data_IF_874946826510
#
_entry.id   IF_874946826510
#
_cell.length_a   1.000
_cell.length_b   1.000
_cell.length_c   1.000
_cell.angle_alpha   90.00
_cell.angle_beta   90.00
_cell.angle_gamma   90.00
#
_symmetry.space_group_name_H-M   'P 1'
#
loop_
_entity.id
_entity.type
_entity.pdbx_description
1 polymer ?
#
# COMPACT_ATOMS: atom_id res chain seq x y z
N UNK A 1 -0.22 27.73 27.64
CA UNK A 1 -0.13 27.94 26.54
C UNK A 1 0.73 26.71 26.20
N UNK A 2 0.35 26.14 24.50
CA UNK A 2 0.83 24.97 24.04
C UNK A 2 1.22 25.33 22.70
N UNK A 3 2.64 24.34 22.10
CA UNK A 3 2.98 24.59 20.96
C UNK A 3 3.34 23.28 20.08
N UNK A 4 2.87 22.83 19.07
CA UNK A 4 2.85 21.82 18.55
C UNK A 4 4.17 22.09 17.48
N UNK A 5 4.97 21.03 16.91
CA UNK A 5 6.18 21.34 15.96
C UNK A 5 6.98 19.62 16.23
N UNK A 6 7.53 20.16 15.18
CA UNK A 6 8.64 19.02 14.98
C UNK A 6 10.22 18.86 15.97
N UNK A 7 10.69 17.65 16.46
CA UNK A 7 11.80 17.77 16.97
C UNK A 7 12.28 16.97 15.82
N UNK A 8 13.56 18.10 15.36
CA UNK A 8 14.57 17.58 14.00
C UNK A 8 15.50 16.75 14.55
N UNK A 9 16.26 17.04 15.43
CA UNK A 9 17.15 15.86 16.25
C UNK A 9 16.57 14.59 16.64
N UNK A 10 15.61 14.08 16.76
CA UNK A 10 14.82 12.80 17.24
C UNK A 10 14.00 12.30 15.93
N UNK A 11 13.45 13.35 15.08
CA UNK A 11 12.39 13.08 14.00
C UNK A 11 11.23 12.73 14.58
N UNK A 12 11.10 13.14 15.65
CA UNK A 12 9.26 13.12 16.58
C UNK A 12 8.73 14.42 16.59
N UNK A 13 7.47 14.18 17.00
CA UNK A 13 6.59 15.00 17.60
C UNK A 13 7.26 15.73 18.68
N UNK A 14 7.08 17.35 18.59
CA UNK A 14 7.83 18.33 19.84
C UNK A 14 6.28 18.98 20.33
N UNK A 15 5.96 18.88 21.71
CA UNK A 15 4.65 19.28 22.43
C UNK A 15 5.96 20.60 23.17
N UNK A 16 5.52 21.76 23.20
CA UNK A 16 6.37 22.45 23.86
C UNK A 16 5.03 23.53 25.15
N UNK A 17 5.13 23.55 26.43
CA UNK A 17 4.38 24.18 27.02
C UNK A 17 5.13 25.35 27.95
N UNK A 18 4.41 26.64 28.06
CA UNK A 18 4.68 27.82 28.46
C UNK A 18 3.39 28.35 29.49
N UNK A 19 3.94 28.00 31.07
CA UNK A 19 2.77 28.75 32.20
C UNK A 19 3.66 30.37 32.91
N UNK A 20 4.23 30.85 31.48
CA UNK A 20 4.72 31.90 31.56
C UNK A 20 4.09 33.40 30.38
N UNK A 21 3.11 32.88 30.04
CA UNK A 21 2.58 33.17 28.96
C UNK A 21 3.20 33.76 27.74
N UNK A 22 4.24 32.71 27.41
CA UNK A 22 4.96 32.30 26.12
C UNK A 22 6.71 33.17 26.59
N UNK A 23 6.88 33.53 27.70
CA UNK A 23 8.28 33.90 28.29
C UNK A 23 9.31 32.87 28.08
N UNK A 24 8.58 31.57 28.71
CA UNK A 24 9.35 30.46 28.71
C UNK A 24 8.52 29.42 28.32
N UNK A 25 9.33 28.48 27.66
CA UNK A 25 9.10 27.50 27.03
C UNK A 25 9.90 26.10 27.98
N UNK A 26 9.04 24.76 27.83
CA UNK A 26 9.62 23.38 28.40
C UNK A 26 9.25 22.74 27.12
N UNK A 27 9.70 21.66 26.95
CA UNK A 27 9.16 20.33 26.10
C UNK A 27 8.59 19.37 27.52
N UNK A 28 7.36 18.93 26.76
CA UNK A 28 6.65 18.02 27.67
C UNK A 28 6.31 16.83 27.07
N UNK A 29 6.44 16.46 25.70
CA UNK A 29 6.14 14.92 25.49
C UNK A 29 7.53 14.80 24.98
N UNK A 30 7.72 13.30 25.83
CA UNK A 30 9.44 13.12 25.99
C UNK A 30 9.36 11.56 25.27
N UNK A 31 9.47 12.10 23.96
CA UNK A 31 9.82 10.47 23.06
C UNK A 31 11.16 9.54 23.46
N UNK A 32 12.19 10.28 24.33
CA UNK A 32 13.61 9.17 24.54
C UNK A 32 12.77 8.32 25.90
N UNK A 33 13.49 6.90 25.61
CA UNK A 33 12.64 5.84 26.26
C UNK A 33 11.19 5.82 26.90
N UNK A 34 10.52 6.91 25.67
CA UNK A 34 8.68 6.96 26.17
C UNK A 34 8.75 7.06 27.60
N UNK A 35 9.72 8.30 27.96
CA UNK A 35 9.84 8.76 29.71
C UNK A 35 8.17 9.03 30.17
N UNK A 36 7.30 9.59 29.73
CA UNK A 36 5.80 10.42 29.74
C UNK A 36 5.01 9.90 28.59
N UNK A 37 4.95 8.96 28.17
CA UNK A 37 4.44 8.13 27.56
C UNK A 37 3.57 6.92 27.27
N UNK A 38 2.43 6.74 27.33
CA UNK A 38 2.24 5.14 27.46
C UNK A 38 1.83 4.70 25.38
N UNK A 39 2.42 3.91 25.04
CA UNK A 39 2.78 3.48 24.12
C UNK A 39 1.56 2.26 23.41
N UNK A 40 1.43 2.42 22.23
CA UNK A 40 0.70 0.85 21.63
C UNK A 40 1.86 0.58 20.97
N UNK A 41 1.58 0.09 19.97
CA UNK A 41 2.58 -0.58 18.54
C UNK A 41 3.55 0.13 18.52
N UNK A 42 3.85 1.43 18.38
CA UNK A 42 4.43 2.84 17.71
C UNK A 42 5.43 3.05 19.57
N UNK A 43 6.69 3.93 19.18
CA UNK A 43 7.60 4.30 20.14
C UNK A 43 9.20 3.60 20.37
N UNK A 44 9.41 3.65 21.65
CA UNK A 44 11.05 3.38 22.15
C UNK A 44 11.15 2.04 21.68
N UNK A 45 11.91 1.02 20.77
CA UNK A 45 12.32 -0.15 20.84
C UNK A 45 10.73 -1.10 20.50
N UNK A 46 9.80 -0.28 20.05
CA UNK A 46 8.68 -1.22 19.30
C UNK A 46 8.92 -1.43 18.07
N UNK A 47 7.81 -2.22 16.48
CA UNK A 47 8.11 -2.33 15.85
C UNK A 47 8.36 -0.68 14.77
N UNK A 48 7.90 0.01 15.48
CA UNK A 48 7.45 1.18 14.81
C UNK A 48 8.26 2.41 15.56
N UNK A 49 9.37 3.09 15.18
CA UNK A 49 9.48 4.39 16.31
C UNK A 49 8.25 5.74 15.52
N UNK A 50 8.85 6.74 16.51
CA UNK A 50 8.17 8.05 16.01
C UNK A 50 8.72 8.97 14.79
N UNK A 51 9.01 8.05 13.72
CA UNK A 51 9.76 8.84 12.65
C UNK A 51 8.97 9.26 11.71
N UNK A 52 7.75 8.46 11.50
CA UNK A 52 7.41 8.72 10.36
C UNK A 52 5.71 9.24 10.96
N UNK A 53 5.59 9.35 12.44
CA UNK A 53 4.79 10.15 12.81
C UNK A 53 5.16 11.51 13.50
N UNK A 54 6.67 12.02 13.05
CA UNK A 54 7.48 12.52 13.24
C UNK A 54 6.65 14.25 13.59
N UNK A 55 5.68 15.04 13.62
CA UNK A 55 5.77 16.17 13.22
C UNK A 55 3.69 16.69 14.56
N UNK A 56 4.01 16.99 15.29
CA UNK A 56 2.30 17.61 15.73
C UNK A 56 2.01 18.51 15.05
N UNK A 57 0.86 18.08 14.05
CA UNK A 57 -0.17 19.10 13.35
C UNK A 57 -0.83 19.76 13.89
N UNK A 58 -1.95 19.54 14.84
CA UNK A 58 -3.01 19.86 15.38
C UNK A 58 -2.70 19.63 17.01
N UNK A 59 -2.79 20.53 17.80
CA UNK A 59 -2.69 20.52 19.41
C UNK A 59 -4.03 21.81 19.64
N UNK A 60 -4.14 20.93 21.31
CA UNK A 60 -5.50 21.81 21.51
C UNK A 60 -5.62 21.34 23.22
N UNK A 61 -6.62 22.36 23.73
CA UNK A 61 -6.39 22.29 25.03
C UNK A 61 -7.92 22.29 25.08
N UNK A 62 -9.10 21.38 26.31
CA UNK A 62 -10.09 21.69 26.41
C UNK A 62 -10.26 23.23 27.13
N UNK A 63 -11.46 23.63 26.78
CA UNK A 63 -11.93 25.61 26.48
C UNK A 63 -11.81 25.58 27.74
N UNK A 64 -12.79 24.10 29.14
CA UNK A 64 -13.13 24.53 30.36
C UNK A 64 -11.91 23.64 31.31
N UNK A 65 -11.06 23.45 30.18
CA UNK A 65 -10.00 22.43 31.25
C UNK A 65 -8.43 22.59 30.79
N UNK A 66 -7.65 23.30 30.95
CA UNK A 66 -6.43 23.63 30.52
C UNK A 66 -5.35 22.58 30.29
N UNK A 67 -6.16 21.43 31.82
CA UNK A 67 -4.58 20.14 31.69
C UNK A 67 -4.90 19.41 30.85
N UNK A 68 -6.53 19.01 30.15
CA UNK A 68 -6.96 18.40 29.39
C UNK A 68 -6.17 18.83 27.70
N UNK A 69 -5.16 17.97 27.14
CA UNK A 69 -4.27 18.50 25.89
C UNK A 69 -4.87 17.34 25.04
N UNK A 70 -4.59 17.34 24.28
CA UNK A 70 -5.10 16.39 22.75
C UNK A 70 -4.15 16.80 21.71
N UNK A 71 -3.00 16.39 21.23
CA UNK A 71 -2.74 16.61 19.84
C UNK A 71 -2.46 15.51 18.50
N UNK A 72 -2.97 15.55 17.67
CA UNK A 72 -2.55 14.74 16.41
C UNK A 72 -1.05 14.52 15.79
N UNK A 73 -0.36 13.60 14.85
CA UNK A 73 0.41 13.47 14.27
C UNK A 73 0.29 13.04 12.60
N UNK A 74 1.36 12.67 12.18
CA UNK A 74 0.89 11.93 10.72
C UNK A 74 -0.19 10.92 10.90
N UNK A 75 0.12 10.00 12.23
CA UNK A 75 -0.42 8.34 12.31
C UNK A 75 -1.23 8.08 13.00
N UNK A 76 -1.38 9.29 14.45
CA UNK A 76 -2.18 8.67 15.76
C UNK A 76 -2.43 10.11 16.27
N UNK A 77 -3.29 9.77 17.71
CA UNK A 77 -3.72 10.77 18.61
C UNK A 77 -3.14 10.63 19.84
N UNK A 78 -2.13 11.54 20.62
CA UNK A 78 -1.79 12.10 22.12
C UNK A 78 -2.70 12.42 22.89
N UNK A 79 -3.00 12.13 24.02
CA UNK A 79 -3.76 12.71 25.03
C UNK A 79 -3.69 13.05 26.44
N UNK A 80 -2.89 14.53 27.07
CA UNK A 80 -2.48 14.07 28.23
C UNK A 80 -4.09 14.56 28.89
N UNK A 81 -4.30 14.42 30.10
CA UNK A 81 -5.08 14.79 30.97
C UNK A 81 -4.36 15.99 32.41
N UNK A 82 -2.81 15.83 32.83
CA UNK A 82 -2.29 16.61 33.45
C UNK A 82 -1.61 17.82 33.23
N UNK A 83 -1.70 18.04 31.94
CA UNK A 83 -1.10 19.37 31.37
C UNK A 83 0.13 19.26 30.55
N UNK A 84 -0.12 17.81 30.31
CA UNK A 84 1.36 17.70 29.53
C UNK A 84 2.27 16.74 30.28
N UNK A 85 2.29 16.75 31.58
CA UNK A 85 3.33 16.48 32.42
C UNK A 85 2.96 14.31 32.58
N UNK A 86 2.10 13.95 31.31
CA UNK A 86 1.71 12.57 31.41
C UNK A 86 0.86 12.36 29.63
N UNK A 87 1.74 11.27 28.78
CA UNK A 87 0.83 11.17 27.46
C UNK A 87 0.05 10.02 27.67
N UNK A 88 -1.01 9.55 27.14
CA UNK A 88 -1.47 8.54 27.04
C UNK A 88 -1.88 8.70 25.22
N UNK A 89 -1.41 6.90 24.75
CA UNK A 89 -1.63 7.05 23.53
C UNK A 89 -2.98 6.53 23.34
N UNK A 90 -3.98 7.23 22.21
CA UNK A 90 -5.10 7.37 21.89
C UNK A 90 -5.45 6.36 20.47
N UNK A 91 -4.77 5.28 20.26
CA UNK A 91 -5.01 4.60 19.02
C UNK A 91 -4.91 3.11 19.02
N UNK A 92 -4.48 2.35 20.33
CA UNK A 92 -5.00 1.18 20.85
C UNK A 92 -6.02 1.40 22.11
N UNK A 93 -6.13 0.07 22.81
CA UNK A 93 -6.98 -0.34 23.37
C UNK A 93 -6.32 0.09 25.00
N UNK A 94 -7.03 0.52 25.93
CA UNK A 94 -6.57 1.16 27.15
C UNK A 94 -5.91 -0.33 28.08
N UNK A 95 -6.46 -1.14 27.94
CA UNK A 95 -6.17 -2.56 28.17
C UNK A 95 -4.50 -2.94 27.34
N UNK A 96 -4.25 -2.57 26.22
CA UNK A 96 -3.55 -2.77 25.92
C UNK A 96 -2.07 -1.73 26.06
N UNK A 97 -2.52 -0.96 26.58
CA UNK A 97 -0.98 0.35 26.63
C UNK A 97 -0.25 -0.33 27.45
N UNK A 98 1.10 0.02 27.08
CA UNK A 98 2.10 -0.14 27.64
C UNK A 98 2.80 1.10 28.10
N UNK A 99 3.31 0.82 29.42
CA UNK A 99 3.52 1.56 30.79
C UNK A 99 4.53 2.79 30.25
N UNK A 100 4.31 3.47 30.53
CA UNK A 100 5.58 5.79 30.26
C UNK A 100 6.89 4.76 30.84
N UNK A 101 7.89 5.26 30.51
CA UNK A 101 9.36 4.70 31.06
C UNK A 101 9.52 3.64 30.30
N UNK A 102 8.92 2.80 29.89
CA UNK A 102 8.93 1.36 29.66
C UNK A 102 9.34 1.22 27.39
N UNK A 103 10.22 -0.06 27.44
CA UNK A 103 10.65 -0.14 25.97
C UNK A 103 9.10 -0.97 25.38
N UNK A 104 8.55 -0.23 24.02
CA UNK A 104 7.12 -1.07 23.64
C UNK A 104 7.68 -2.13 22.99
N UNK A 105 7.20 -3.31 23.57
CA UNK A 105 7.43 -4.92 22.98
C UNK A 105 7.22 -5.18 21.39
N UNK A 106 8.09 -5.33 20.58
CA UNK A 106 8.28 -5.88 19.52
C UNK A 106 7.19 -6.63 19.45
N UNK A 107 6.86 -7.27 18.05
CA UNK A 107 5.68 -8.34 18.27
C UNK A 107 4.44 -8.51 18.71
N UNK A 108 4.19 -7.94 19.11
CA UNK A 108 3.05 -7.43 20.29
C UNK A 108 1.61 -7.35 19.10
N UNK A 109 0.67 -8.15 19.31
CA UNK A 109 -0.50 -7.65 18.52
C UNK A 109 -1.35 -6.56 19.68
N UNK A 110 -2.03 -6.11 19.30
CA UNK A 110 -2.78 -4.78 19.52
C UNK A 110 -4.47 -4.56 19.11
N UNK A 111 -5.24 -4.14 19.62
CA UNK A 111 -6.39 -3.82 20.13
C UNK A 111 -6.55 -2.71 19.25
N UNK A 112 -7.41 -2.34 17.46
CA UNK A 112 -6.91 -0.49 17.46
C UNK A 112 -8.38 -0.48 17.73
N UNK A 113 -8.18 1.09 18.50
CA UNK A 113 -9.21 2.12 18.73
C UNK A 113 -10.14 3.02 18.01
N UNK A 114 -9.32 3.35 16.59
CA UNK A 114 -9.14 3.53 15.24
C UNK A 114 -8.57 5.07 15.25
N UNK A 115 -7.55 5.60 16.05
CA UNK A 115 -7.45 7.03 16.13
C UNK A 115 -6.09 6.61 15.60
N UNK A 116 -5.74 6.06 14.47
CA UNK A 116 -4.50 5.54 13.86
C UNK A 116 -5.22 5.69 12.28
N UNK A 117 -3.68 5.81 11.37
CA UNK A 117 -4.25 6.29 10.32
C UNK A 117 -3.20 5.48 8.84
N UNK A 118 -3.30 5.45 7.81
CA UNK A 118 -2.29 4.99 6.84
C UNK A 118 -3.31 4.42 5.61
N UNK A 119 -2.61 3.80 4.49
CA UNK A 119 -3.45 3.60 3.57
C UNK A 119 -3.25 2.16 3.43
N UNK A 120 -3.90 1.58 3.60
CA UNK A 120 -4.43 -0.14 3.05
C UNK A 120 -4.53 -0.71 1.59
N UNK A 121 -3.94 -1.28 1.16
CA UNK A 121 -4.19 -1.67 0.05
C UNK A 121 -5.33 -2.85 -0.29
N UNK A 122 -5.00 -4.15 0.60
CA UNK A 122 -5.60 -5.18 0.98
C UNK A 122 -5.66 -5.61 2.54
N UNK A 123 -6.65 -6.76 2.08
CA UNK A 123 -7.01 -7.56 3.55
C UNK A 123 -7.24 -8.97 2.73
N UNK A 124 -6.30 -9.84 3.47
CA UNK A 124 -6.09 -11.27 2.98
C UNK A 124 -6.54 -12.08 3.91
N UNK A 125 -7.67 -12.89 3.78
CA UNK A 125 -7.36 -14.30 4.73
C UNK A 125 -6.94 -15.64 4.42
N UNK A 126 -5.61 -15.61 5.55
CA UNK A 126 -4.86 -17.16 4.97
C UNK A 126 -5.54 -17.85 5.62
N UNK A 127 -6.35 -18.27 6.57
CA UNK A 127 -7.54 -19.07 7.00
C UNK A 127 -8.40 -18.70 7.89
N UNK A 128 -9.06 -19.54 8.68
CA UNK A 128 -10.59 -19.02 9.11
C UNK A 128 -10.13 -17.74 10.41
N UNK A 129 -8.96 -17.68 10.99
CA UNK A 129 -9.00 -17.62 12.01
C UNK A 129 -7.84 -16.36 11.57
N UNK A 130 -6.75 -16.82 10.13
CA UNK A 130 -5.38 -15.50 10.40
C UNK A 130 -5.73 -15.07 9.30
N UNK A 131 -5.50 -13.36 9.49
CA UNK A 131 -5.90 -12.39 8.35
C UNK A 131 -3.88 -11.41 8.27
N UNK A 132 -3.91 -11.03 6.87
CA UNK A 132 -2.61 -10.43 6.31
C UNK A 132 -3.65 -8.99 6.19
N UNK A 133 -2.49 -7.70 6.43
CA UNK A 133 -3.04 -6.38 5.67
C UNK A 133 -2.44 -5.79 5.34
N UNK A 134 -1.81 -5.68 3.88
CA UNK A 134 -0.75 -4.50 3.34
C UNK A 134 -0.80 -3.07 3.07
N UNK A 135 -0.27 -2.75 3.42
CA UNK A 135 -0.45 -0.92 3.39
C UNK A 135 0.97 -0.47 2.79
N UNK A 136 1.01 0.91 2.61
CA UNK A 136 2.01 1.88 2.85
C UNK A 136 2.24 2.41 4.11
N UNK A 137 3.61 2.49 4.20
CA UNK A 137 4.26 3.25 5.62
C UNK A 137 4.38 1.96 6.54
N UNK A 138 3.86 1.36 7.07
CA UNK A 138 4.34 0.25 7.98
C UNK A 138 4.16 -1.26 7.39
N UNK A 139 4.07 -1.23 6.01
CA UNK A 139 4.16 -2.91 4.94
C UNK A 139 3.75 -3.45 5.36
N UNK A 140 3.69 -4.84 6.58
CA UNK A 140 2.16 -5.65 6.33
C UNK A 140 1.63 -5.48 8.55
N UNK A 141 0.73 -5.97 8.15
CA UNK A 141 0.49 -6.35 9.72
C UNK A 141 -0.40 -8.11 9.87
N UNK A 142 -0.38 -8.63 10.48
CA UNK A 142 -0.74 -9.73 11.05
C UNK A 142 -2.11 -9.68 12.13
N UNK A 143 -2.89 -10.53 12.11
CA UNK A 143 -3.67 -11.07 12.93
C UNK A 143 -3.70 -12.10 12.85
N UNK A 144 -4.01 -13.34 14.16
CA UNK A 144 -4.11 -14.42 14.43
C UNK A 144 -6.03 -14.41 15.23
N UNK A 145 -6.85 -13.80 15.15
CA UNK A 145 -7.69 -14.07 16.07
C UNK A 145 -9.00 -13.29 15.08
N UNK A 146 -9.13 -13.56 13.74
CA UNK A 146 -10.34 -13.12 12.73
C UNK A 146 -10.27 -11.53 13.04
N UNK A 147 -9.31 -10.91 12.66
CA UNK A 147 -9.36 -9.76 12.94
C UNK A 147 -9.47 -8.85 14.09
N UNK A 148 -9.58 -8.97 15.49
CA UNK A 148 -9.82 -8.70 16.33
C UNK A 148 -8.70 -7.66 17.06
N UNK A 149 -7.25 -8.33 17.01
CA UNK A 149 -6.14 -8.09 17.12
C UNK A 149 -5.39 -8.02 16.12
N UNK A 150 -4.13 -6.86 15.79
CA UNK A 150 -3.24 -6.52 14.79
C UNK A 150 -1.73 -5.97 15.30
N UNK A 151 -0.94 -6.79 14.87
CA UNK A 151 1.00 -6.57 15.11
C UNK A 151 1.24 -6.44 13.66
N UNK A 152 2.77 -6.52 14.38
CA UNK A 152 4.01 -6.89 13.48
C UNK A 152 4.56 -8.42 14.08
N UNK A 153 3.76 -9.32 14.37
CA UNK A 153 3.74 -10.42 14.70
C UNK A 153 4.42 -11.45 13.56
N UNK A 154 5.45 -10.90 13.16
CA UNK A 154 6.01 -11.57 11.59
C UNK A 154 7.79 -11.33 11.56
N UNK A 155 8.87 -11.87 11.15
CA UNK A 155 9.87 -11.57 11.22
C UNK A 155 10.17 -11.80 9.35
N UNK A 156 11.37 -11.22 8.74
CA UNK A 156 11.90 -11.48 7.30
C UNK A 156 11.71 -10.37 6.49
N UNK A 157 10.77 -9.88 6.86
CA UNK A 157 10.29 -8.25 5.86
C UNK A 157 10.26 -7.46 6.58
N UNK A 158 11.09 -6.14 5.58
CA UNK A 158 11.10 -4.81 6.24
C UNK A 158 11.09 -3.87 5.47
N UNK A 159 9.91 -3.49 4.59
CA UNK A 159 9.60 -2.74 3.67
C UNK A 159 8.45 -1.57 4.40
N UNK A 160 8.40 -0.42 2.98
CA UNK A 160 7.65 0.74 3.34
C UNK A 160 6.44 0.33 3.15
N UNK A 161 5.92 -0.48 1.93
CA UNK A 161 4.80 -0.70 1.15
C UNK A 161 4.86 -2.37 1.22
N UNK A 162 3.66 -2.88 1.40
CA UNK A 162 3.06 -4.03 0.61
C UNK A 162 2.08 -4.03 -0.36
N UNK A 163 1.81 -4.18 -1.85
CA UNK A 163 0.45 -3.74 -2.30
C UNK A 163 -0.41 -4.82 -2.96
N UNK A 164 0.28 -6.48 -2.14
CA UNK A 164 -0.72 -7.37 -3.29
C UNK A 164 0.03 -8.41 -2.09
N UNK A 165 -0.85 -9.30 -2.00
CA UNK A 165 -0.74 -10.77 -1.35
C UNK A 165 -1.43 -11.79 -2.04
N UNK A 166 -0.36 -12.50 -2.50
CA UNK A 166 -1.11 -14.17 -3.55
C UNK A 166 -1.14 -15.36 -2.54
N UNK A 167 -2.15 -15.90 -2.31
CA UNK A 167 -1.86 -16.90 -1.70
C UNK A 167 -1.81 -18.41 -3.13
N UNK A 168 -1.01 -19.71 -2.87
CA UNK A 168 -0.61 -20.19 -3.69
C UNK A 168 -1.59 -21.74 -2.92
N UNK A 169 -2.05 -22.54 -3.35
CA UNK A 169 -2.73 -23.68 -3.57
C UNK A 169 -2.30 -24.74 -2.50
N UNK A 170 -1.11 -24.63 -2.20
CA UNK A 170 0.46 -25.29 -1.37
C UNK A 170 -0.16 -24.64 0.12
N UNK A 171 -0.38 -23.55 0.37
CA UNK A 171 -0.42 -22.43 0.99
C UNK A 171 0.52 -21.68 1.11
N UNK A 172 1.80 -21.54 0.84
CA UNK A 172 2.67 -20.60 0.56
C UNK A 172 2.21 -19.40 0.00
N UNK A 173 2.47 -18.10 0.61
CA UNK A 173 2.26 -16.77 1.03
C UNK A 173 3.21 -16.16 -0.17
N UNK A 174 2.50 -14.99 -0.78
CA UNK A 174 3.22 -14.56 -1.61
C UNK A 174 3.24 -12.84 -1.30
N UNK A 175 4.27 -12.09 -1.40
CA UNK A 175 3.57 -10.41 -1.54
C UNK A 175 4.94 -9.66 -1.94
N UNK A 176 3.49 -8.62 -2.85
CA UNK A 176 4.83 -7.48 -3.40
C UNK A 176 4.89 -6.26 -3.46
N UNK A 177 5.87 -6.10 -2.69
CA UNK A 177 6.62 -4.71 -2.25
C UNK A 177 7.92 -3.57 -2.72
N UNK A 178 7.69 -2.66 -1.98
CA UNK A 178 9.03 -1.83 -2.41
C UNK A 178 9.09 -0.86 -0.95
N UNK A 179 10.23 -0.11 -0.72
CA UNK A 179 10.24 1.22 -0.09
C UNK A 179 9.76 2.35 -0.76
N UNK A 180 9.30 2.21 -1.90
CA UNK A 180 8.23 3.54 -2.16
C UNK A 180 7.25 3.98 -1.25
N UNK A 181 7.40 4.94 -0.69
CA UNK A 181 6.30 5.73 -0.10
C UNK A 181 5.09 6.35 -0.72
N UNK A 182 4.29 6.34 -1.02
CA UNK A 182 3.33 6.62 -1.16
C UNK A 182 2.88 6.80 -3.09
N UNK A 183 3.41 5.15 -3.46
CA UNK A 183 3.67 5.20 -4.73
C UNK A 183 1.85 5.32 -5.29
N UNK A 184 1.28 5.99 -6.39
CA UNK A 184 0.04 6.06 -7.41
C UNK A 184 -0.38 7.32 -6.75
N UNK A 185 0.15 8.31 -5.70
CA UNK A 185 -0.24 9.84 -5.43
C UNK A 185 0.32 10.26 -6.65
N UNK A 186 -0.31 11.34 -7.04
CA UNK A 186 -0.46 12.77 -8.30
C UNK A 186 1.16 12.76 -8.49
N UNK A 187 1.85 12.50 -7.51
CA UNK A 187 3.73 13.01 -7.55
C UNK A 187 4.42 11.59 -7.28
N UNK A 188 3.97 10.34 -7.59
CA UNK A 188 4.53 9.40 -6.96
C UNK A 188 4.56 8.50 -8.81
N UNK A 189 3.72 9.10 -10.06
CA UNK A 189 3.72 8.79 -10.94
C UNK A 189 4.41 9.35 -12.05
N UNK A 190 4.92 10.94 -11.65
CA UNK A 190 5.98 11.36 -12.06
C UNK A 190 7.51 10.74 -12.36
N UNK A 191 8.25 11.19 -13.79
CA UNK A 191 9.07 10.78 -14.07
C UNK A 191 10.14 10.76 -13.19
N UNK A 192 10.48 11.71 -12.61
CA UNK A 192 11.93 11.79 -11.79
C UNK A 192 11.57 11.54 -10.66
N UNK A 193 10.45 10.89 -9.79
CA UNK A 193 9.92 9.52 -8.63
C UNK A 193 10.30 8.70 -9.09
N UNK A 194 9.93 7.81 -10.19
CA UNK A 194 10.31 6.57 -10.32
C UNK A 194 11.03 6.15 -10.94
N UNK A 195 12.34 6.95 -11.62
CA UNK A 195 13.50 6.89 -12.26
C UNK A 195 13.98 7.15 -11.24
N UNK A 196 14.07 7.27 -10.13
CA UNK A 196 15.29 7.75 -8.77
C UNK A 196 15.27 6.07 -8.44
N UNK A 197 16.11 6.41 -6.84
CA UNK A 197 16.18 4.95 -6.34
C UNK A 197 14.56 4.00 -5.87
N UNK A 198 14.16 3.20 -6.79
CA UNK A 198 13.37 2.20 -6.59
C UNK A 198 13.47 0.77 -5.87
N UNK A 199 14.62 1.45 -4.97
CA UNK A 199 15.42 0.21 -4.41
C UNK A 199 14.63 -0.57 -4.01
N UNK A 200 14.63 -1.73 -3.43
CA UNK A 200 13.71 -3.03 -2.79
C UNK A 200 12.71 -3.46 -3.32
N UNK A 201 12.03 -2.93 -4.22
CA UNK A 201 11.09 -3.89 -5.17
C UNK A 201 11.65 -4.91 -5.24
N UNK A 202 10.55 -6.40 -4.57
CA UNK A 202 10.82 -7.60 -4.35
C UNK A 202 9.78 -8.10 -4.11
N UNK A 203 9.49 -9.17 -4.83
CA UNK A 203 8.53 -10.74 -4.13
C UNK A 203 9.07 -11.19 -2.83
N UNK A 204 8.04 -11.28 -1.84
CA UNK A 204 8.47 -12.23 -0.42
C UNK A 204 7.68 -13.18 -0.63
N UNK A 205 7.88 -14.40 -0.17
CA UNK A 205 7.03 -15.55 0.91
C UNK A 205 7.25 -16.08 1.71
N UNK A 206 6.01 -16.40 2.24
CA UNK A 206 6.08 -17.18 3.88
C UNK A 206 5.21 -18.66 3.61
N UNK A 207 6.16 -19.41 4.17
CA UNK A 207 5.34 -20.97 4.38
C UNK A 207 4.36 -21.33 5.72
N UNK A 208 4.63 -20.54 6.50
CA UNK A 208 4.07 -20.69 7.84
C UNK A 208 3.05 -19.51 8.28
N UNK A 209 2.01 -19.35 7.23
CA UNK A 209 1.09 -18.39 7.32
C UNK A 209 1.16 -16.97 7.54
N UNK A 210 2.74 -16.31 7.12
CA UNK A 210 2.71 -15.21 7.40
C UNK A 210 3.68 -14.91 8.77
N UNK A 211 4.22 -15.86 8.87
CA UNK A 211 4.60 -15.73 10.63
C UNK A 211 6.85 -15.52 10.29
N UNK A 212 7.23 -15.85 9.13
CA UNK A 212 8.56 -15.32 8.82
C UNK A 212 8.33 -15.11 7.33
N UNK A 213 9.13 -14.77 6.58
CA UNK A 213 9.28 -14.10 5.04
C UNK A 213 10.85 -14.00 4.91
N UNK A 214 10.41 -14.67 3.89
CA UNK A 214 12.11 -14.58 2.92
C UNK A 214 11.96 -14.32 1.56
N UNK A 215 13.03 -13.37 0.92
CA UNK A 215 12.86 -12.83 -0.50
C UNK A 215 12.97 -13.86 -1.07
N UNK A 216 12.08 -13.70 -2.32
CA UNK A 216 11.49 -14.90 -3.41
C UNK A 216 12.07 -13.89 -4.87
N UNK A 217 12.68 -12.68 -5.11
CA UNK A 217 12.76 -12.54 -6.33
C UNK A 217 12.98 -10.65 -6.07
N UNK A 218 14.41 -10.18 -6.40
CA UNK A 218 14.64 -9.31 -6.23
C UNK A 218 14.79 -8.30 -7.67
N UNK A 219 13.67 -7.20 -7.84
CA UNK A 219 13.40 -6.59 -9.36
C UNK A 219 14.44 -5.53 -8.85
N UNK A 220 14.33 -4.64 -7.88
CA UNK A 220 15.23 -3.38 -7.83
C UNK A 220 14.29 -2.36 -8.20
N UNK A 221 13.15 -2.27 -8.64
CA UNK A 221 11.64 -1.17 -9.11
C UNK A 221 10.95 -2.33 -7.90
N UNK A 222 9.74 -1.31 -7.90
CA UNK A 222 8.06 -1.71 -7.15
C UNK A 222 7.66 -2.93 -7.89
N UNK A 223 7.00 -3.93 -6.88
CA UNK A 223 6.50 -4.87 -7.48
C UNK A 223 4.80 -4.39 -6.65
N UNK A 224 4.02 -4.38 -8.36
CA UNK A 224 2.70 -3.67 -7.24
C UNK A 224 1.42 -4.61 -7.19
N UNK A 225 1.70 -6.10 -8.39
CA UNK A 225 0.79 -7.11 -7.98
C UNK A 225 1.17 -8.45 -8.70
N UNK A 226 0.68 -9.27 -8.03
CA UNK A 226 1.12 -10.99 -8.52
C UNK A 226 -0.20 -11.89 -8.87
N UNK A 227 -0.04 -12.40 -9.91
CA UNK A 227 -1.28 -13.28 -10.11
C UNK A 227 -0.34 -14.52 -10.28
N UNK A 228 -0.69 -15.74 -9.55
CA UNK A 228 -0.66 -16.98 -9.72
C UNK A 228 -1.65 -17.79 -10.84
N UNK A 229 -0.81 -18.37 -11.64
CA UNK A 229 -1.96 -19.41 -13.04
C UNK A 229 -2.68 -20.50 -12.42
N UNK A 230 -3.54 -20.10 -12.52
CA UNK A 230 -4.63 -20.64 -12.01
C UNK A 230 -4.40 -22.42 -12.40
N UNK A 231 -4.16 -22.21 -14.05
CA UNK A 231 -3.53 -23.69 -14.70
C UNK A 231 -2.32 -24.66 -14.29
N UNK A 232 -1.79 -23.38 -13.60
CA UNK A 232 -0.59 -23.88 -13.57
C UNK A 232 0.63 -23.46 -12.15
N UNK A 233 0.34 -23.56 -11.22
CA UNK A 233 0.62 -23.12 -9.73
C UNK A 233 2.10 -22.73 -9.24
N UNK A 234 3.01 -23.20 -9.98
CA UNK A 234 4.18 -23.10 -10.38
C UNK A 234 4.67 -21.89 -11.68
N UNK A 235 3.32 -21.27 -11.97
CA UNK A 235 3.47 -19.99 -12.63
C UNK A 235 3.08 -19.17 -12.00
N UNK A 236 3.37 -17.58 -12.40
CA UNK A 236 3.14 -16.44 -11.40
C UNK A 236 3.80 -15.47 -12.77
N UNK A 237 2.97 -14.05 -12.66
CA UNK A 237 3.24 -13.13 -13.16
C UNK A 237 3.39 -11.95 -11.83
N UNK A 238 4.35 -11.04 -11.99
CA UNK A 238 4.36 -9.86 -11.37
C UNK A 238 4.19 -8.70 -12.18
N UNK A 239 3.71 -7.19 -11.66
CA UNK A 239 3.40 -6.19 -12.22
C UNK A 239 5.00 -5.40 -11.54
N UNK A 240 5.64 -5.20 -12.52
CA UNK A 240 7.00 -4.40 -12.19
C UNK A 240 6.86 -2.56 -12.48
N UNK A 241 7.21 -1.69 -11.79
CA UNK A 241 6.89 -0.58 -12.05
C UNK A 241 8.28 0.30 -12.15
N UNK A 242 8.42 0.86 -13.47
CA UNK A 242 9.53 1.54 -13.61
C UNK A 242 9.66 2.49 -14.98
N UNK A 243 10.00 3.51 -14.80
CA UNK A 243 9.97 4.24 -15.97
C UNK A 243 11.83 4.84 -15.76
N UNK A 244 12.35 4.46 -17.41
CA UNK A 244 13.77 5.28 -17.17
C UNK A 244 14.41 6.36 -18.32
N UNK A 245 13.02 6.97 -18.77
CA UNK A 245 13.21 8.13 -19.12
C UNK A 245 13.28 8.42 -20.67
N UNK A 246 14.19 6.84 -21.05
CA UNK A 246 14.29 6.87 -22.33
C UNK A 246 14.00 6.09 -22.74
N UNK A 247 13.44 5.50 -24.47
CA UNK A 247 12.42 4.59 -24.49
C UNK A 247 13.33 3.56 -24.59
N UNK A 248 13.25 2.46 -24.05
CA UNK A 248 13.88 1.15 -24.32
C UNK A 248 14.98 0.98 -23.09
N UNK A 249 14.98 1.94 -22.00
CA UNK A 249 15.82 1.58 -20.52
C UNK A 249 14.72 1.03 -19.58
N UNK A 250 13.31 0.96 -20.28
CA UNK A 250 12.43 0.66 -19.35
C UNK A 250 12.24 -0.25 -18.66
N UNK A 251 12.59 -0.61 -17.62
CA UNK A 251 12.26 -2.27 -16.70
C UNK A 251 11.17 -2.27 -16.14
N UNK A 252 10.23 -1.25 -16.55
CA UNK A 252 8.63 -1.60 -16.03
C UNK A 252 8.05 -2.67 -17.21
N UNK A 253 7.06 -3.23 -16.36
CA UNK A 253 6.87 -4.45 -17.55
C UNK A 253 5.75 -5.69 -16.86
N UNK A 254 5.46 -6.65 -17.62
CA UNK A 254 4.57 -7.55 -16.71
C UNK A 254 6.06 -9.38 -16.48
N UNK A 255 6.43 -8.95 -15.39
CA UNK A 255 7.38 -10.52 -15.84
C UNK A 255 6.61 -11.90 -15.27
N UNK A 256 7.43 -12.97 -15.24
CA UNK A 256 6.77 -14.14 -14.96
C UNK A 256 8.25 -15.23 -14.70
N UNK A 257 7.49 -15.84 -14.14
CA UNK A 257 8.00 -17.46 -13.69
C UNK A 257 7.47 -18.71 -13.98
N UNK A 258 7.70 -19.32 -14.48
CA UNK A 258 7.29 -20.76 -14.44
C UNK A 258 8.16 -22.35 -13.67
N UNK A 259 8.61 -21.29 -12.51
CA UNK A 259 9.53 -22.50 -11.83
C UNK A 259 9.51 -21.67 -10.17
N UNK A 260 8.18 -21.51 -10.03
CA UNK A 260 8.05 -20.93 -8.71
C UNK A 260 7.98 -21.66 -7.56
N UNK A 261 8.10 -23.35 -7.76
CA UNK A 261 8.38 -24.16 -7.03
C UNK A 261 10.06 -23.87 -6.65
N UNK A 262 11.04 -23.55 -7.20
CA UNK A 262 11.97 -23.48 -7.15
C UNK A 262 12.80 -22.10 -6.18
N UNK A 263 11.65 -21.52 -5.50
CA UNK A 263 11.75 -20.06 -4.13
C UNK A 263 12.73 -19.54 -4.96
N UNK A 264 13.52 -18.94 -4.18
CA UNK A 264 14.66 -18.13 -4.48
C UNK A 264 15.47 -18.51 -5.65
N UNK A 265 15.58 -19.54 -6.16
CA UNK A 265 16.47 -20.35 -7.39
C UNK A 265 15.19 -19.95 -8.77
N UNK A 266 13.93 -19.54 -8.47
CA UNK A 266 13.20 -19.10 -9.23
C UNK A 266 13.78 -18.11 -10.43
N UNK A 267 13.62 -18.32 -11.83
CA UNK A 267 13.84 -17.65 -12.62
C UNK A 267 12.72 -16.73 -13.30
N UNK A 268 12.95 -15.47 -13.88
CA UNK A 268 11.89 -14.75 -14.29
C UNK A 268 12.33 -13.87 -15.46
N UNK A 269 11.32 -13.96 -16.51
CA UNK A 269 11.11 -13.02 -17.44
C UNK A 269 10.57 -12.19 -17.60
N UNK A 270 10.94 -10.75 -18.46
CA UNK A 270 10.02 -10.13 -18.25
C UNK A 270 9.50 -10.21 -20.11
N UNK A 271 8.46 -9.93 -19.78
CA UNK A 271 7.07 -9.89 -21.20
C UNK A 271 7.45 -8.76 -21.80
N UNK A 272 7.73 -8.41 -23.32
CA UNK A 272 7.51 -7.66 -24.22
C UNK A 272 6.17 -6.45 -23.62
N UNK A 273 6.46 -5.16 -23.60
CA UNK A 273 5.43 -4.43 -23.16
C UNK A 273 4.46 -3.96 -24.10
N UNK A 274 3.46 -4.48 -23.94
CA UNK A 274 2.03 -3.73 -24.50
C UNK A 274 2.05 -2.37 -25.58
N UNK A 275 1.34 -2.25 -26.84
CA UNK A 275 1.95 -1.18 -27.44
C UNK A 275 1.45 -0.01 -26.19
N UNK A 276 1.96 1.10 -26.75
CA UNK A 276 1.96 2.56 -26.43
C UNK A 276 2.04 2.32 -24.73
N UNK A 277 2.16 1.53 -24.42
CA UNK A 277 2.33 1.36 -22.07
C UNK A 277 4.15 2.15 -22.57
N UNK A 278 3.96 2.54 -20.98
CA UNK A 278 5.54 2.98 -20.39
C UNK A 278 5.66 2.31 -18.92
N UNK A 279 5.68 1.51 -18.82
CA UNK A 279 6.69 0.34 -18.12
C UNK A 279 4.97 0.99 -16.91
N UNK A 280 4.23 1.44 -16.28
CA UNK A 280 3.18 1.47 -15.14
C UNK A 280 2.50 -0.26 -15.26
N UNK A 281 2.36 -1.03 -15.13
CA UNK A 281 1.48 -1.98 -14.95
C UNK A 281 1.17 -1.71 -13.68
N UNK A 282 -0.32 -2.36 -13.36
CA UNK A 282 -1.19 -2.66 -12.39
C UNK A 282 -1.48 -3.95 -12.10
N UNK A 283 -2.76 -3.90 -12.19
CA UNK A 283 -3.71 -5.38 -11.70
C UNK A 283 -3.57 -7.03 -13.23
N UNK A 284 -3.51 -7.69 -12.98
CA UNK A 284 -2.82 -8.84 -13.61
C UNK A 284 -3.78 -9.78 -13.14
N UNK A 285 -4.73 -10.05 -14.16
CA UNK A 285 -5.85 -11.89 -14.18
C UNK A 285 -5.11 -12.90 -15.52
N UNK A 286 -5.29 -14.12 -14.93
CA UNK A 286 -4.76 -15.08 -15.70
C UNK A 286 -6.10 -16.24 -15.97
N UNK A 287 -6.60 -15.85 -16.91
CA UNK A 287 -7.92 -16.28 -17.50
C UNK A 287 -7.57 -18.01 -18.20
N UNK A 288 -8.48 -18.91 -17.98
CA UNK A 288 -8.78 -20.33 -18.27
C UNK A 288 -8.33 -21.07 -19.10
N UNK A 289 -8.28 -19.58 -20.42
CA UNK A 289 -7.83 -20.20 -21.74
C UNK A 289 -5.75 -19.89 -21.78
N UNK A 290 -5.15 -19.67 -20.58
CA UNK A 290 -3.88 -19.50 -20.09
C UNK A 290 -3.66 -17.97 -20.43
N UNK A 291 -4.33 -16.73 -21.33
CA UNK A 291 -4.31 -15.75 -21.57
C UNK A 291 -3.87 -14.99 -20.41
N UNK A 292 -3.77 -13.25 -20.89
CA UNK A 292 -3.26 -12.83 -19.49
C UNK A 292 -3.38 -11.18 -19.40
N UNK A 293 -4.03 -11.11 -18.99
CA UNK A 293 -5.36 -9.51 -18.91
C UNK A 293 -4.33 -9.08 -17.76
N UNK A 294 -4.09 -7.56 -18.26
CA UNK A 294 -3.27 -6.35 -17.60
C UNK A 294 -4.16 -5.27 -17.87
N UNK A 295 -3.87 -4.66 -16.48
CA UNK A 295 -4.02 -2.97 -16.50
C UNK A 295 -3.09 -2.17 -16.79
N UNK A 296 -3.10 -0.92 -16.89
CA UNK A 296 -1.77 -0.15 -16.97
C UNK A 296 -1.98 1.20 -17.09
N UNK A 297 -1.57 1.90 -15.89
CA UNK A 297 -1.76 3.09 -15.44
C UNK A 297 -0.77 4.06 -16.77
N UNK A 298 -1.15 5.21 -16.43
CA UNK A 298 -0.90 6.73 -17.40
C UNK A 298 0.79 7.13 -16.66
N UNK A 299 1.46 7.26 -17.46
CA UNK A 299 2.94 8.07 -16.87
C UNK A 299 2.54 9.72 -16.93
N UNK A 300 3.34 10.14 -15.76
CA UNK A 300 3.21 11.52 -15.75
C UNK A 300 4.48 12.18 -15.99
N UNK A 301 4.61 12.86 -17.23
CA UNK A 301 5.73 13.73 -17.36
C UNK A 301 6.00 14.55 -16.55
N UNK A 302 7.40 15.31 -16.88
CA UNK A 302 7.82 16.28 -16.64
C UNK A 302 6.92 17.79 -16.36
N UNK A 303 6.22 17.65 -17.07
CA UNK A 303 5.38 18.70 -17.85
C UNK A 303 4.07 18.82 -16.98
N UNK A 304 3.73 17.50 -16.11
CA UNK A 304 2.72 17.35 -15.23
C UNK A 304 1.69 16.73 -16.00
N UNK A 305 1.82 16.40 -17.50
CA UNK A 305 0.51 15.85 -18.46
C UNK A 305 0.87 14.36 -18.38
N UNK A 306 -0.47 13.42 -17.84
CA UNK A 306 -0.15 12.43 -18.24
C UNK A 306 -0.43 11.84 -19.72
N UNK A 307 0.53 11.21 -20.10
CA UNK A 307 0.31 9.86 -21.40
C UNK A 307 -0.66 9.08 -21.70
N UNK A 308 -0.55 8.90 -22.75
CA UNK A 308 -1.80 7.89 -23.08
C UNK A 308 -1.24 6.39 -23.28
N UNK A 309 -0.89 6.07 -22.10
CA UNK A 309 -0.52 5.30 -21.57
C UNK A 309 -0.88 3.66 -20.56
N UNK A 310 -1.93 4.24 -20.36
CA UNK A 310 -3.32 3.53 -19.42
C UNK A 310 -4.11 2.81 -20.49
N UNK A 311 -4.51 1.93 -19.34
CA UNK A 311 -5.40 1.04 -20.50
C UNK A 311 -5.96 -0.54 -20.03
N UNK A 312 -6.19 -1.25 -20.55
CA UNK A 312 -6.56 -3.00 -20.63
C UNK A 312 -5.68 -3.88 -21.66
N UNK A 313 -4.64 -4.57 -21.41
CA UNK A 313 -4.23 -5.73 -22.43
C UNK A 313 -4.07 -6.55 -22.53
N UNK A 314 -4.73 -7.50 -23.15
CA UNK A 314 -4.43 -8.83 -23.26
C UNK A 314 -2.85 -9.46 -23.68
N UNK A 315 -2.35 -10.50 -23.36
CA UNK A 315 -1.65 -10.93 -23.53
C UNK A 315 -1.98 -12.41 -24.18
N UNK A 316 -1.20 -12.80 -25.15
CA UNK A 316 -1.48 -14.37 -25.67
C UNK A 316 -0.30 -15.03 -25.86
N UNK A 317 -0.13 -16.35 -25.11
CA UNK A 317 1.21 -16.47 -24.24
C UNK A 317 1.80 -17.62 -25.62
N UNK A 318 0.53 -17.93 -26.88
CA UNK A 318 1.19 -18.74 -27.70
C UNK A 318 1.13 -17.98 -28.90
N UNK A 319 0.96 -17.11 -29.23
CA UNK A 319 1.53 -15.95 -29.74
C UNK A 319 2.34 -15.33 -29.64
N UNK A 320 2.79 -15.13 -28.56
CA UNK A 320 3.91 -14.04 -27.88
C UNK A 320 3.66 -12.50 -28.31
N UNK A 321 2.11 -11.81 -28.00
CA UNK A 321 1.43 -11.18 -28.62
C UNK A 321 0.63 -10.16 -27.60
N UNK A 322 0.58 -9.04 -27.80
CA UNK A 322 -0.90 -8.35 -26.75
C UNK A 322 -1.49 -7.83 -27.74
N UNK A 323 -2.98 -7.65 -27.34
CA UNK A 323 -3.84 -6.80 -27.90
C UNK A 323 -4.15 -5.70 -27.27
N UNK A 324 -4.50 -4.58 -27.71
CA UNK A 324 -5.04 -3.24 -26.80
C UNK A 324 -6.62 -3.80 -26.91
N UNK A 325 -7.00 -3.58 -26.10
CA UNK A 325 -8.90 -4.06 -25.87
C UNK A 325 -9.25 -2.71 -24.64
N UNK A 326 -8.68 -1.80 -24.44
CA UNK A 326 -9.13 -0.45 -23.78
C UNK A 326 -9.81 0.12 -24.24
N UNK A 327 -10.80 1.14 -23.80
CA UNK A 327 -11.82 2.16 -23.62
C UNK A 327 -11.10 3.55 -24.24
N UNK A 328 -11.29 4.10 -24.44
CA UNK A 328 -11.16 5.37 -24.94
C UNK A 328 -11.39 6.47 -23.47
N UNK A 329 -12.03 5.79 -22.59
CA UNK A 329 -12.32 6.31 -21.21
C UNK A 329 -11.18 6.05 -20.30
N UNK A 330 -10.50 5.28 -20.67
CA UNK A 330 -9.44 4.61 -19.68
C UNK A 330 -8.17 6.01 -19.44
N UNK A 331 -8.15 6.53 -19.06
CA UNK A 331 -6.93 7.26 -18.73
C UNK A 331 -6.67 7.31 -17.39
N UNK A 332 -5.82 8.31 -17.02
CA UNK A 332 -4.88 8.20 -16.20
C UNK A 332 -4.52 7.14 -15.21
N UNK A 333 -5.05 6.05 -13.96
CA UNK A 333 -5.10 5.09 -13.27
C UNK A 333 -5.98 4.07 -13.75
N UNK A 334 -5.81 3.64 -14.41
CA UNK A 334 -6.82 2.04 -15.12
C UNK A 334 -6.11 0.81 -13.89
N UNK A 335 -6.50 0.99 -12.86
CA UNK A 335 -6.13 0.26 -11.61
C UNK A 335 -6.82 -1.78 -11.40
N UNK A 336 -7.66 -1.85 -11.49
CA UNK A 336 -8.17 -3.09 -11.13
C UNK A 336 -8.65 -3.27 -11.94
N UNK A 337 -8.81 -4.66 -12.21
CA UNK A 337 -9.56 -5.58 -13.28
C UNK A 337 -10.15 -6.85 -12.25
N UNK A 338 -11.42 -7.25 -12.61
CA UNK A 338 -12.05 -8.30 -11.24
C UNK A 338 -12.84 -8.98 -12.93
N UNK A 339 -12.79 -10.40 -12.91
CA UNK A 339 -13.65 -10.89 -13.87
C UNK A 339 -14.81 -11.10 -12.79
N UNK A 340 -16.37 -11.14 -14.10
CA UNK A 340 -17.50 -11.64 -13.11
C UNK A 340 -17.18 -13.16 -12.98
N UNK A 341 -17.39 -13.80 -11.48
CA UNK A 341 -17.39 -14.67 -10.92
C UNK A 341 -18.89 -15.70 -11.50
N UNK A 342 -19.56 -14.85 -11.98
CA UNK A 342 -20.99 -15.53 -12.75
C UNK A 342 -20.69 -15.79 -14.13
N UNK A 343 -19.98 -15.73 -14.76
CA UNK A 343 -19.60 -15.77 -15.62
C UNK A 343 -18.44 -16.81 -16.27
N UNK A 344 -18.99 -17.79 -16.23
CA UNK A 344 -17.69 -19.25 -16.74
C UNK A 344 -17.07 -19.37 -18.08
N UNK A 345 -17.17 -18.13 -18.69
CA UNK A 345 -16.92 -18.42 -20.06
C UNK A 345 -15.99 -16.91 -19.89
N UNK A 346 -16.05 -16.54 -18.81
CA UNK A 346 -14.83 -15.12 -18.91
C UNK A 346 -14.72 -14.15 -19.51
N UNK A 347 -16.01 -13.78 -20.08
CA UNK A 347 -15.85 -12.89 -21.49
C UNK A 347 -16.59 -11.62 -20.81
N UNK A 348 -16.62 -11.61 -19.47
CA UNK A 348 -17.57 -10.48 -18.74
C UNK A 348 -16.32 -9.53 -17.33
N UNK A 349 -15.56 -8.55 -17.89
CA UNK A 349 -15.30 -8.30 -17.19
C UNK A 349 -15.57 -6.61 -16.47
N UNK A 350 -14.89 -6.44 -15.16
CA UNK A 350 -14.73 -5.24 -14.35
C UNK A 350 -13.65 -4.50 -14.49
N UNK A 351 -13.85 -2.97 -14.85
CA UNK A 351 -12.28 -2.42 -14.38
C UNK A 351 -12.93 -0.90 -13.73
N UNK A 352 -11.73 -0.78 -12.50
CA UNK A 352 -11.66 0.39 -11.78
C UNK A 352 -11.08 1.45 -12.64
N UNK A 353 -10.94 2.57 -13.03
CA UNK A 353 -10.67 3.87 -13.37
C UNK A 353 -10.68 5.11 -12.66
N UNK A 354 -9.70 5.72 -12.28
CA UNK A 354 -9.61 6.81 -11.21
C UNK A 354 -8.82 8.33 -12.06
N UNK A 355 -9.59 8.79 -12.36
CA UNK A 355 -9.62 9.61 -12.98
C UNK A 355 -8.85 11.18 -12.38
N UNK A 356 -8.33 12.22 -12.66
CA UNK A 356 -7.79 13.26 -11.98
C UNK A 356 -6.78 13.29 -10.49
N UNK A 357 -6.26 12.07 -10.47
CA UNK A 357 -5.14 11.89 -9.65
C UNK A 357 -4.14 13.44 -10.06
N UNK A 358 -3.92 13.65 -8.22
CA UNK A 358 -3.61 15.17 -8.44
C UNK A 358 -4.28 16.91 -9.20
N UNK A 359 -5.84 16.14 -9.77
CA UNK A 359 -6.39 17.35 -10.40
C UNK A 359 -7.85 17.08 -10.10
N UNK A 360 -8.19 17.64 -10.80
CA UNK A 360 -9.96 17.63 -11.34
C UNK A 360 -10.50 16.77 -11.63
N UNK A 361 -10.98 15.66 -11.25
CA UNK A 361 -11.93 14.82 -12.40
C UNK A 361 -12.31 15.34 -13.80
N UNK A 362 -12.30 14.46 -14.25
CA UNK A 362 -12.73 14.87 -15.90
C UNK A 362 -13.53 14.11 -16.52
N UNK A 363 -14.72 12.99 -15.52
CA UNK A 363 -15.52 12.25 -16.19
C UNK A 363 -15.57 11.16 -16.63
N UNK A 364 -14.43 10.94 -16.77
CA UNK A 364 -13.79 9.49 -17.74
C UNK A 364 -13.58 8.38 -16.57
N UNK A 365 -13.38 8.92 -15.19
CA UNK A 365 -13.35 7.84 -14.48
C UNK A 365 -14.12 7.33 -14.23
N UNK A 366 -14.32 5.99 -13.46
CA UNK A 366 -15.57 5.27 -12.71
C UNK A 366 -15.19 3.59 -13.17
N UNK A 367 -16.65 2.80 -13.05
CA UNK A 367 -16.74 1.40 -13.36
C UNK A 367 -17.44 1.18 -14.73
N UNK A 368 -16.14 0.45 -15.32
CA UNK A 368 -16.32 0.00 -16.39
C UNK A 368 -16.75 -1.69 -16.67
N UNK A 369 -17.66 -1.62 -17.61
CA UNK A 369 -17.85 -3.43 -17.76
C UNK A 369 -17.70 -3.81 -19.38
N UNK A 370 -17.37 -4.95 -19.70
CA UNK A 370 -17.30 -5.53 -20.82
C UNK A 370 -17.94 -7.25 -20.42
N UNK A 371 -18.40 -7.00 -21.62
CA UNK A 371 -19.13 -8.73 -21.90
C UNK A 371 -18.83 -9.67 -22.86
N UNK A 372 -17.82 -9.28 -23.79
CA UNK A 372 -16.85 -9.69 -24.81
C UNK A 372 -15.72 -9.45 -24.74
N UNK A 373 -14.68 -9.43 -23.44
CA UNK A 373 -13.25 -9.49 -23.68
C UNK A 373 -12.45 -8.23 -23.86
N UNK A 374 -13.23 -7.70 -23.93
CA UNK A 374 -12.64 -5.91 -23.77
C UNK A 374 -13.38 -5.48 -25.16
N UNK A 375 -13.62 -6.48 -26.54
CA UNK A 375 -13.79 -5.84 -27.45
C UNK A 375 -15.07 -4.63 -27.65
N UNK A 376 -15.41 -4.97 -26.48
CA UNK A 376 -16.29 -3.17 -26.02
C UNK A 376 -16.55 -3.03 -24.69
N UNK A 377 -17.37 -1.56 -24.19
CA UNK A 377 -17.07 -1.11 -22.61
C UNK A 377 -18.29 -0.56 -22.38
N UNK A 378 -18.75 -0.46 -21.27
CA UNK A 378 -19.96 0.31 -20.82
C UNK A 378 -19.56 1.09 -19.90
N UNK A 379 -19.29 2.02 -19.60
CA UNK A 379 -19.62 2.43 -18.27
C UNK A 379 -20.22 2.66 -17.42
N UNK A 380 -20.48 1.64 -16.09
CA UNK A 380 -21.74 1.46 -15.47
C UNK A 380 -21.68 3.27 -14.57
N UNK A 381 -20.87 3.77 -14.36
CA UNK A 381 -21.14 4.74 -13.45
C UNK A 381 -20.86 5.85 -13.96
N UNK A 382 -21.90 7.36 -13.08
CA UNK A 382 -22.43 8.64 -13.27
C UNK A 382 -20.68 9.11 -12.96
N UNK A 383 -20.92 10.36 -13.09
CA UNK A 383 -20.11 11.44 -12.76
C UNK A 383 -19.70 11.11 -11.34
N UNK A 384 -20.65 10.88 -10.25
CA UNK A 384 -20.12 10.55 -8.72
C UNK A 384 -19.20 9.73 -8.54
N UNK A 385 -18.63 8.78 -9.45
CA UNK A 385 -17.86 8.00 -9.12
C UNK A 385 -16.62 7.63 -10.01
N UNK A 386 -16.03 8.87 -10.44
CA UNK A 386 -14.78 9.53 -11.25
C UNK A 386 -13.48 8.58 -10.99
N UNK A 387 -13.51 8.40 -9.23
CA UNK A 387 -12.38 7.53 -8.68
C UNK A 387 -12.62 6.25 -8.23
N UNK A 388 -12.68 5.67 -8.98
CA UNK A 388 -13.25 3.73 -8.67
C UNK A 388 -11.85 3.43 -8.66
N UNK A 389 -11.08 2.71 -7.63
CA UNK A 389 -9.40 1.90 -6.81
C UNK A 389 -10.04 0.41 -7.18
N UNK A 390 -11.09 0.11 -6.70
CA UNK A 390 -11.23 -1.44 -6.62
C UNK A 390 -12.87 -1.96 -6.28
N UNK A 391 -12.85 -3.60 -6.76
CA UNK A 391 -14.64 -3.54 -7.39
C UNK A 391 -13.91 -5.09 -6.59
N UNK A 392 -14.90 -5.86 -5.65
CA UNK A 392 -14.92 -6.91 -5.11
C UNK A 392 -16.71 -7.38 -5.16
N UNK A 393 -16.54 -8.97 -5.42
CA UNK A 393 -17.76 -9.77 -5.56
C UNK A 393 -18.05 -10.37 -4.36
N UNK A 394 -19.00 -10.50 -3.78
CA UNK A 394 -19.54 -11.49 -2.65
C UNK A 394 -19.90 -12.99 -3.34
#
# INVERSE_FOLDING_TARGET
IYLGGNDDANGAPLVLRSTTGGTNWSSVYQTINNANITTGWEGYQGDKNFGWSETCFGITAAPNNSSRVIFSNFSNVQISSDGGNNWRQAYVDHDDENPAGSPTPKHRAYHSIGLENTTSWQVLWTSPTNMLGAFSDIGLIRSTDMGWSWGYQYTGVAVNSIYRIEKGNSGTIYAACSNIHDMYQSTRLADAQLDGNDSNGKIVFSTDSGASWSDLFVFNHPVFWLAIDPNNQNRMYASVIHYGGTPGNQQGGIYWTNDLNNQQSSTWTKLTNPPRTEGHPASIVVLQDGKVVCTYSGRRNSGGTFTASSGVFIYNPVANSWTDVSDPGMHYWTKDIVLDPNDPSQNSWYVCVFSGWGGAPNGLGGLYKTTNRGSSWTKLTGSQFDRATSISFD
#
